data_IF_804191070712
#
_entry.id   IF_804191070712
#
_cell.length_a   1.000
_cell.length_b   1.000
_cell.length_c   1.000
_cell.angle_alpha   90.00
_cell.angle_beta   90.00
_cell.angle_gamma   90.00
#
_symmetry.space_group_name_H-M   'P 1'
#
loop_
_entity.id
_entity.type
_entity.pdbx_description
1 polymer ?
#
# COMPACT_ATOMS: atom_id res chain seq x y z
N UNK A 1 9.50 9.08 -1.79
CA UNK A 1 10.65 7.71 -1.40
C UNK A 1 11.56 8.18 -0.53
N UNK A 2 11.94 7.64 0.59
CA UNK A 2 12.93 8.61 1.61
C UNK A 2 14.29 7.75 1.19
N UNK A 3 14.73 6.69 -0.05
CA UNK A 3 15.63 6.72 -0.10
C UNK A 3 16.50 7.61 -1.07
N UNK A 4 18.18 7.44 -0.88
CA UNK A 4 19.04 8.09 -1.62
C UNK A 4 19.02 7.45 -3.51
N UNK A 5 18.44 7.80 -3.95
CA UNK A 5 18.02 7.06 -5.55
C UNK A 5 20.03 7.08 -6.15
N UNK A 6 20.71 7.83 -5.69
CA UNK A 6 22.30 7.65 -6.08
C UNK A 6 22.38 6.15 -5.54
N UNK A 7 22.34 5.80 -4.34
CA UNK A 7 22.93 4.31 -3.99
C UNK A 7 22.27 3.35 -4.21
N UNK A 8 21.35 3.40 -5.36
CA UNK A 8 20.54 2.16 -5.48
C UNK A 8 21.02 1.45 -6.67
N UNK A 9 21.44 -0.02 -6.62
CA UNK A 9 21.63 -0.65 -8.15
C UNK A 9 19.81 -0.82 -8.54
N UNK A 10 20.39 -1.44 -9.58
CA UNK A 10 18.71 -1.44 -10.58
C UNK A 10 17.78 -2.17 -10.18
N UNK A 11 18.48 -3.21 -8.97
CA UNK A 11 17.14 -3.70 -8.20
C UNK A 11 16.72 -3.17 -6.75
N UNK A 12 17.42 -2.53 -6.51
CA UNK A 12 16.44 -1.79 -5.18
C UNK A 12 15.89 -0.86 -5.74
N UNK A 13 16.50 0.04 -6.92
CA UNK A 13 15.51 0.96 -7.40
C UNK A 13 13.35 0.83 -7.98
N UNK A 14 13.97 -1.14 -8.57
CA UNK A 14 12.60 -1.59 -8.70
C UNK A 14 12.26 -1.91 -7.54
N UNK A 15 12.58 -2.73 -6.85
CA UNK A 15 12.05 -2.41 -5.45
C UNK A 15 11.49 -1.70 -4.78
N UNK A 16 12.30 -0.35 -4.61
CA UNK A 16 11.33 1.10 -4.44
C UNK A 16 10.54 1.55 -5.17
N UNK A 17 9.99 1.36 -6.29
CA UNK A 17 9.16 1.54 -6.74
C UNK A 17 8.13 0.45 -7.14
N UNK A 18 8.63 -0.72 -6.88
CA UNK A 18 7.03 -1.43 -6.26
C UNK A 18 6.61 -1.90 -4.77
N UNK A 19 7.46 -1.13 -3.95
CA UNK A 19 6.58 -1.20 -2.34
C UNK A 19 5.93 0.66 -2.75
N UNK A 20 6.94 1.58 -3.21
CA UNK A 20 5.88 2.48 -3.67
C UNK A 20 4.42 2.03 -3.95
N UNK A 21 4.45 1.83 -5.47
CA UNK A 21 3.18 1.10 -6.10
C UNK A 21 2.37 0.58 -4.62
N UNK A 22 2.81 -0.33 -4.18
CA UNK A 22 1.73 -1.11 -3.22
C UNK A 22 1.38 -0.23 -2.05
N UNK A 23 2.37 0.60 -1.33
CA UNK A 23 1.78 1.97 -0.75
C UNK A 23 0.52 3.06 -1.21
N UNK A 24 1.06 3.11 -2.41
CA UNK A 24 0.03 4.18 -3.22
C UNK A 24 -1.01 3.87 -3.26
N UNK A 25 -1.63 2.33 -3.37
CA UNK A 25 -2.59 1.85 -3.57
C UNK A 25 -3.33 1.70 -2.46
N UNK A 26 -3.01 1.90 -1.37
CA UNK A 26 -3.54 2.20 0.05
C UNK A 26 -3.88 3.26 0.23
N UNK A 27 -2.84 4.41 -0.20
CA UNK A 27 -3.11 5.70 0.62
C UNK A 27 -3.70 6.79 -0.77
N UNK A 28 -3.68 6.27 -1.72
CA UNK A 28 -4.05 7.01 -3.06
C UNK A 28 -5.37 6.68 -3.96
N UNK A 29 -5.60 5.40 -3.42
CA UNK A 29 -6.93 4.76 -3.64
C UNK A 29 -7.84 4.13 -3.07
N UNK A 30 -7.76 3.42 -2.54
CA UNK A 30 -8.12 2.21 -1.68
C UNK A 30 -9.15 3.40 -0.16
N UNK A 31 -8.11 3.66 0.31
CA UNK A 31 -8.43 4.65 1.90
C UNK A 31 -9.42 5.95 1.09
N UNK A 32 -8.82 6.84 0.13
CA UNK A 32 -9.85 7.98 -0.36
C UNK A 32 -11.23 7.26 -0.26
N UNK A 33 -11.33 6.11 -1.45
CA UNK A 33 -12.51 5.71 -1.93
C UNK A 33 -13.02 5.10 -0.66
N UNK A 34 -12.90 4.67 0.49
CA UNK A 34 -13.22 3.93 1.78
C UNK A 34 -13.78 4.94 2.37
N UNK A 35 -13.09 6.12 2.93
CA UNK A 35 -13.77 7.13 3.55
C UNK A 35 -14.75 8.06 2.63
N UNK A 36 -14.68 8.23 1.43
CA UNK A 36 -16.00 8.73 0.70
C UNK A 36 -17.25 7.81 0.28
N UNK A 37 -16.83 6.51 0.58
CA UNK A 37 -18.41 5.62 0.87
C UNK A 37 -18.78 5.80 1.89
N UNK A 38 -17.94 5.74 3.08
CA UNK A 38 -18.91 6.52 4.54
C UNK A 38 -19.46 7.39 4.66
N UNK A 39 -18.80 8.44 4.41
CA UNK A 39 -18.35 9.55 4.97
C UNK A 39 -18.65 10.63 3.50
N UNK A 40 -19.07 10.38 2.40
CA UNK A 40 -19.09 11.33 1.36
C UNK A 40 -17.83 11.92 1.21
N UNK A 41 -17.81 13.06 0.02
CA UNK A 41 -16.75 14.23 0.05
C UNK A 41 -15.88 14.81 1.53
N UNK A 42 -16.84 15.23 2.26
CA UNK A 42 -15.89 15.30 3.98
C UNK A 42 -15.08 14.30 3.80
N UNK A 43 -15.55 13.05 4.24
CA UNK A 43 -14.91 12.07 4.33
C UNK A 43 -13.42 11.90 3.64
N UNK A 44 -13.87 11.82 2.51
CA UNK A 44 -12.35 11.96 1.75
C UNK A 44 -11.50 13.04 1.73
N UNK A 45 -11.99 14.06 1.76
CA UNK A 45 -10.92 15.36 2.18
C UNK A 45 -10.84 15.16 3.29
N UNK A 46 -11.18 14.99 4.54
CA UNK A 46 -10.51 14.51 6.06
C UNK A 46 -9.35 13.48 6.01
N UNK A 47 -9.52 12.95 5.43
CA UNK A 47 -8.62 11.31 5.19
C UNK A 47 -7.13 12.29 4.54
N UNK A 48 -7.62 12.98 3.03
CA UNK A 48 -6.68 13.19 2.39
C UNK A 48 -5.86 14.38 3.00
N UNK A 49 -6.15 15.18 3.53
CA UNK A 49 -5.83 16.24 4.61
C UNK A 49 -4.74 16.01 5.87
N UNK A 50 -5.19 14.41 6.18
CA UNK A 50 -4.53 13.74 7.58
C UNK A 50 -3.88 13.44 6.78
N UNK A 51 -3.64 12.38 5.74
CA UNK A 51 -2.57 11.64 4.92
C UNK A 51 -1.26 12.28 4.62
N UNK A 52 -1.78 13.71 3.85
CA UNK A 52 -0.55 15.05 3.50
C UNK A 52 -0.04 15.62 4.59
N UNK A 53 -0.51 15.63 5.70
CA UNK A 53 -0.09 15.99 7.03
C UNK A 53 0.89 15.65 7.43
N UNK A 54 0.73 13.89 7.45
CA UNK A 54 1.73 12.91 7.78
C UNK A 54 2.86 13.17 6.88
N UNK A 55 2.64 13.33 5.32
CA UNK A 55 3.69 13.37 4.68
C UNK A 55 4.69 14.30 4.53
N UNK A 56 3.86 15.50 5.09
CA UNK A 56 4.68 17.12 4.84
C UNK A 56 5.64 17.10 6.57
N UNK A 57 5.04 16.91 7.75
CA UNK A 57 5.41 17.07 8.86
C UNK A 57 5.83 16.23 9.48
N UNK A 58 5.37 14.98 9.35
CA UNK A 58 5.27 13.43 9.73
C UNK A 58 7.28 13.25 10.08
N UNK A 59 8.03 13.79 9.43
CA UNK A 59 9.89 13.67 9.15
C UNK A 59 9.86 14.32 10.70
N UNK A 60 10.66 13.87 11.80
CA UNK A 60 10.78 14.85 12.91
C UNK A 60 12.12 15.29 12.86
N UNK A 61 11.92 16.45 12.42
CA UNK A 61 12.33 18.11 12.99
C UNK A 61 11.94 17.90 14.07
N UNK A 62 12.98 18.82 14.98
CA UNK A 62 13.06 18.61 16.18
C UNK A 62 11.99 19.73 16.44
N UNK A 63 11.92 20.93 15.65
CA UNK A 63 10.58 21.51 15.46
C UNK A 63 9.24 21.31 15.56
N UNK A 64 9.01 20.07 15.09
CA UNK A 64 7.53 20.31 14.93
C UNK A 64 7.15 18.36 15.46
N UNK A 65 8.28 17.88 16.33
CA UNK A 65 7.91 16.38 16.97
C UNK A 65 6.56 16.06 17.43
N UNK A 66 5.90 16.69 17.80
CA UNK A 66 4.85 16.67 18.48
C UNK A 66 3.46 16.51 17.63
N UNK A 67 3.52 17.75 16.64
CA UNK A 67 2.32 17.60 15.69
C UNK A 67 2.66 17.16 14.51
N UNK A 68 3.77 16.21 14.32
CA UNK A 68 4.28 15.29 13.12
C UNK A 68 3.71 14.02 14.00
N UNK A 69 4.23 13.55 15.34
CA UNK A 69 3.90 12.57 16.12
C UNK A 69 2.09 11.96 16.41
N UNK A 70 1.84 12.96 16.13
CA UNK A 70 0.11 13.08 16.12
C UNK A 70 -0.32 13.04 14.63
N UNK A 71 0.40 13.33 13.64
CA UNK A 71 -0.41 13.45 11.88
C UNK A 71 -0.13 12.28 11.91
N UNK A 72 0.94 11.70 11.76
CA UNK A 72 1.77 10.07 12.11
C UNK A 72 0.79 8.80 12.29
N UNK A 73 -0.03 9.21 14.39
CA UNK A 73 -0.71 8.67 14.31
C UNK A 73 -1.80 8.38 14.30
N UNK A 74 -2.78 9.67 13.74
CA UNK A 74 -4.05 9.81 13.18
C UNK A 74 -3.78 9.04 11.54
N UNK A 75 -2.70 9.19 10.47
CA UNK A 75 -2.51 8.50 9.97
C UNK A 75 -3.02 6.88 9.98
N UNK A 76 -1.92 6.72 10.44
CA UNK A 76 -1.71 4.70 10.77
C UNK A 76 -3.09 4.42 11.11
N UNK A 77 -4.39 5.13 12.15
CA UNK A 77 -5.50 4.82 12.47
C UNK A 77 -6.45 4.95 11.34
N UNK A 78 -6.60 6.24 10.47
CA UNK A 78 -6.81 5.97 9.74
C UNK A 78 -7.29 4.69 8.53
N UNK A 79 -5.68 4.16 8.46
CA UNK A 79 -5.26 3.37 7.08
C UNK A 79 -5.12 1.68 7.69
N UNK A 80 -5.26 1.80 8.81
CA UNK A 80 -6.11 0.37 9.38
C UNK A 80 -6.55 -0.49 9.05
N UNK A 81 -7.77 -0.51 8.45
CA UNK A 81 -9.05 -0.75 7.28
C UNK A 81 -8.58 -0.96 5.97
N UNK A 82 -8.44 0.63 5.68
CA UNK A 82 -8.14 0.50 4.52
C UNK A 82 -6.79 -0.13 4.04
N UNK A 83 -5.96 -0.05 4.92
CA UNK A 83 -4.97 -1.28 4.74
C UNK A 83 -4.89 -2.86 4.42
N UNK A 84 -4.74 -3.07 4.75
CA UNK A 84 -6.17 -4.58 4.87
C UNK A 84 -6.89 -4.90 3.28
N UNK A 85 -8.19 -3.93 3.45
CA UNK A 85 -8.60 -4.06 2.11
C UNK A 85 -7.60 -3.66 0.79
N UNK A 86 -6.81 -2.82 0.84
CA UNK A 86 -5.56 -2.57 -0.33
C UNK A 86 -4.81 -4.12 -0.22
N UNK A 87 -4.46 -5.05 0.56
CA UNK A 87 -3.69 -5.97 0.37
C UNK A 87 -4.74 -7.05 0.10
N UNK A 88 -6.00 -7.26 0.58
CA UNK A 88 -6.99 -8.32 -0.07
C UNK A 88 -7.10 -7.91 -1.38
N UNK A 89 -7.42 -6.91 -2.15
CA UNK A 89 -7.65 -6.51 -3.93
C UNK A 89 -7.23 -6.86 -4.25
N UNK A 90 -5.25 -6.96 -3.90
CA UNK A 90 -4.19 -6.97 -4.85
C UNK A 90 -3.85 -8.27 -4.55
N UNK A 91 -4.36 -9.27 -3.70
CA UNK A 91 -4.30 -10.71 -3.39
C UNK A 91 -5.50 -11.59 -4.10
N UNK A 92 -6.88 -10.89 -4.50
CA UNK A 92 -7.77 -11.04 -5.55
C UNK A 92 -7.33 -10.76 -6.98
N UNK A 93 -6.48 -9.81 -7.08
CA UNK A 93 -6.17 -9.17 -8.32
C UNK A 93 -4.44 -10.25 -9.06
N UNK A 94 -4.35 -10.85 -7.88
CA UNK A 94 -2.91 -11.40 -8.55
C UNK A 94 -3.38 -12.96 -9.45
N UNK A 95 -4.41 -13.89 -9.49
CA UNK A 95 -5.16 -14.51 -10.69
C UNK A 95 -5.24 -13.96 -11.98
N UNK A 96 -5.14 -12.35 -11.99
CA UNK A 96 -5.52 -11.92 -13.42
C UNK A 96 -3.71 -11.38 -13.77
N UNK A 97 -2.72 -11.28 -12.89
CA UNK A 97 -1.27 -10.89 -13.17
C UNK A 97 -1.14 -11.45 -13.83
N UNK A 98 -0.09 -11.43 -15.47
CA UNK A 98 1.33 -11.91 -15.88
C UNK A 98 2.04 -12.64 -14.30
N UNK A 99 1.75 -14.57 -14.67
CA UNK A 99 2.68 -14.78 -13.65
C UNK A 99 2.53 -14.78 -11.96
N UNK A 100 1.37 -13.96 -11.58
CA UNK A 100 0.95 -13.89 -10.55
C UNK A 100 0.46 -15.24 -9.16
N UNK A 101 0.49 -15.02 -7.92
CA UNK A 101 0.81 -16.11 -7.67
C UNK A 101 -0.56 -16.26 -6.32
N UNK A 102 -1.24 -16.24 -6.70
CA UNK A 102 -2.78 -15.61 -5.17
C UNK A 102 -2.40 -16.23 -4.28
N UNK A 103 -1.91 -17.52 -3.67
CA UNK A 103 -2.22 -18.01 -2.56
C UNK A 103 -1.09 -17.85 -2.15
N UNK A 104 0.19 -17.48 -2.61
CA UNK A 104 1.52 -16.83 -2.12
C UNK A 104 1.52 -15.16 -1.84
N UNK A 105 0.28 -14.42 -2.61
CA UNK A 105 -0.04 -13.15 -1.85
C UNK A 105 -0.77 -13.16 -0.51
N UNK A 106 -1.60 -13.88 -0.71
CA UNK A 106 -2.45 -14.18 0.53
C UNK A 106 -1.28 -14.77 1.56
N UNK A 107 -0.69 -15.84 1.62
CA UNK A 107 0.31 -16.18 2.72
C UNK A 107 1.20 -15.19 2.74
N UNK A 108 1.58 -14.57 2.28
CA UNK A 108 3.19 -13.39 2.70
C UNK A 108 2.47 -12.45 3.14
N UNK A 109 1.02 -12.16 2.54
CA UNK A 109 0.66 -10.70 3.55
C UNK A 109 0.16 -11.27 4.72
N UNK A 110 -0.49 -12.25 4.99
CA UNK A 110 -1.15 -12.40 6.35
C UNK A 110 0.70 -13.28 7.20
N UNK A 111 1.67 -13.42 6.83
CA UNK A 111 2.71 -13.77 7.39
C UNK A 111 3.62 -12.73 7.77
N UNK A 112 3.50 -11.73 6.70
CA UNK A 112 4.84 -10.76 6.67
C UNK A 112 4.65 -9.35 6.63
N UNK A 113 3.06 -8.85 6.94
CA UNK A 113 2.77 -7.72 7.04
C UNK A 113 3.27 -7.13 8.46
N UNK A 114 3.56 -7.70 9.26
CA UNK A 114 4.10 -7.40 10.57
C UNK A 114 5.26 -7.07 10.63
N UNK A 115 6.10 -7.42 9.62
CA UNK A 115 7.82 -7.53 9.63
C UNK A 115 8.22 -5.62 8.94
N UNK A 116 7.20 -5.12 8.27
CA UNK A 116 6.76 -3.66 8.10
C UNK A 116 7.08 -2.63 8.97
N UNK A 117 8.07 -1.34 9.20
CA UNK A 117 8.12 -0.72 10.26
C UNK A 117 6.87 0.29 10.55
N UNK A 118 5.68 0.38 9.52
CA UNK A 118 4.80 1.48 9.58
C UNK A 118 3.86 -0.17 9.59
N UNK A 119 2.53 0.37 10.94
CA UNK A 119 1.55 -0.92 11.03
C UNK A 119 0.45 -1.17 10.06
N UNK A 120 0.68 -0.45 8.51
CA UNK A 120 -0.59 -0.58 7.08
C UNK A 120 0.51 -1.09 5.96
N UNK A 121 1.30 -0.39 5.92
CA UNK A 121 1.93 -0.70 4.82
C UNK A 121 2.69 -2.07 4.85
N UNK A 122 3.05 -2.88 5.48
CA UNK A 122 3.44 -4.28 5.36
C UNK A 122 2.08 -4.94 4.73
N UNK A 123 0.77 -4.62 4.74
CA UNK A 123 -0.61 -5.46 4.17
C UNK A 123 -0.12 -5.48 2.46
N UNK A 124 -0.31 -4.32 1.98
CA UNK A 124 -0.42 -4.25 0.67
C UNK A 124 1.17 -4.74 -0.53
N UNK A 125 2.43 -4.23 0.63
CA UNK A 125 3.36 -4.96 0.44
C UNK A 125 3.45 -6.38 0.59
N UNK A 126 3.46 -6.68 1.69
CA UNK A 126 3.30 -8.00 1.26
C UNK A 126 2.60 -8.85 0.44
N UNK A 127 1.59 -8.79 0.13
CA UNK A 127 0.46 -9.02 -1.10
C UNK A 127 1.10 -9.01 -2.30
N UNK A 128 1.78 -7.70 -2.65
CA UNK A 128 2.10 -7.35 -4.01
C UNK A 128 3.98 -8.62 -4.04
N UNK A 129 4.68 -8.73 -2.76
CA UNK A 129 5.16 -9.33 -2.80
C UNK A 129 5.35 -10.95 -2.94
N UNK A 130 4.15 -11.43 -2.43
CA UNK A 130 3.64 -12.30 -2.74
C UNK A 130 3.28 -12.83 -3.89
N UNK A 131 2.24 -12.14 -4.26
CA UNK A 131 2.13 -12.26 -5.82
C UNK A 131 2.94 -11.84 -6.99
N UNK A 132 3.73 -11.48 -7.04
CA UNK A 132 4.66 -11.18 -7.76
C UNK A 132 6.14 -12.12 -7.76
N UNK A 133 6.12 -12.98 -6.32
CA UNK A 133 7.28 -13.67 -6.36
C UNK A 133 8.69 -12.90 -5.97
N UNK A 134 8.12 -12.04 -4.93
CA UNK A 134 9.68 -11.09 -4.85
C UNK A 134 10.09 -11.14 -3.39
N UNK A 135 10.67 -10.71 -3.01
CA UNK A 135 11.61 -9.80 -1.57
C UNK A 135 11.90 -8.22 -1.68
N UNK A 136 10.59 -8.10 -0.95
CA UNK A 136 10.83 -6.68 -0.72
C UNK A 136 10.98 -5.95 0.78
N UNK A 137 11.26 -4.63 1.18
CA UNK A 137 11.47 -3.99 1.99
C UNK A 137 13.09 -4.19 2.27
N UNK A 138 13.61 -5.19 2.75
CA UNK A 138 14.83 -5.79 3.05
C UNK A 138 15.94 -4.88 3.79
N UNK A 139 17.40 -5.31 3.60
CA UNK A 139 18.29 -4.24 4.22
C UNK A 139 18.13 -3.22 3.27
N UNK A 140 18.83 -1.69 3.82
CA UNK A 140 18.56 -0.95 3.18
C UNK A 140 20.10 -0.13 2.99
N UNK A 141 21.03 0.19 2.22
CA UNK A 141 22.41 0.45 2.52
C UNK A 141 21.75 2.12 2.93
N UNK A 142 21.70 3.03 3.37
CA UNK A 142 21.97 4.49 3.59
C UNK A 142 23.51 4.95 3.96
N UNK A 143 23.79 5.98 3.31
CA UNK A 143 24.92 6.98 3.21
C UNK A 143 25.91 6.67 4.38
N UNK A 144 25.72 6.49 5.44
CA UNK A 144 26.14 5.88 6.63
C UNK A 144 25.51 4.94 7.80
N UNK A 145 24.84 4.24 7.25
CA UNK A 145 24.00 2.94 7.61
C UNK A 145 23.15 2.47 7.03
N UNK A 146 23.77 1.05 7.60
CA UNK A 146 22.66 -0.49 7.16
C UNK A 146 21.45 -0.57 7.74
N UNK A 147 20.37 -0.27 7.29
CA UNK A 147 18.92 -0.45 7.93
C UNK A 147 18.84 -1.77 7.90
N UNK A 148 18.45 -2.63 8.84
CA UNK A 148 18.52 -4.11 8.62
C UNK A 148 17.21 -4.64 8.95
N UNK A 149 16.32 -3.76 7.80
CA UNK A 149 14.91 -4.20 7.92
C UNK A 149 14.69 -5.69 7.23
N UNK A 150 14.02 -6.32 7.95
CA UNK A 150 13.40 -7.64 7.57
C UNK A 150 12.90 -8.00 5.73
N UNK A 151 13.39 -9.04 5.20
CA UNK A 151 12.47 -9.07 4.35
C UNK A 151 11.37 -9.69 4.44
N UNK A 152 10.19 -8.96 3.23
CA UNK A 152 8.49 -9.13 3.29
C UNK A 152 8.74 -9.90 1.93
N UNK A 153 7.97 -11.02 2.16
CA UNK A 153 8.45 -12.10 0.94
C UNK A 153 9.63 -13.20 1.13
N UNK A 154 9.21 -13.86 0.11
CA UNK A 154 10.62 -15.17 -0.08
C UNK A 154 10.79 -15.02 -1.16
N UNK A 155 10.56 -14.58 -1.91
CA UNK A 155 11.02 -14.33 -3.46
C UNK A 155 12.31 -13.92 -3.83
N UNK A 156 12.76 -13.70 -5.41
CA UNK A 156 13.54 -13.33 -5.60
C UNK A 156 14.15 -11.67 -5.36
N UNK A 157 14.96 -11.33 -4.51
CA UNK A 157 15.43 -9.75 -4.00
C UNK A 157 15.76 -9.33 -5.42
N UNK A 158 15.64 -9.47 -5.93
CA UNK A 158 16.71 -8.74 -7.86
C UNK A 158 15.54 -8.22 -8.89
N UNK A 159 14.58 -7.69 -8.03
CA UNK A 159 13.83 -7.17 -8.79
C UNK A 159 13.37 -6.68 -9.99
N UNK A 160 12.92 -6.39 -11.35
CA UNK A 160 14.11 -6.00 -12.77
C UNK A 160 12.38 -5.08 -13.06
N UNK A 161 12.75 -4.27 -13.75
CA UNK A 161 11.96 -2.96 -14.70
C UNK A 161 10.91 -3.84 -15.66
N UNK A 162 10.35 -5.29 -15.59
CA UNK A 162 9.31 -6.12 -15.77
C UNK A 162 8.63 -6.09 -15.03
N UNK A 163 9.22 -6.25 -13.31
CA UNK A 163 8.36 -6.49 -12.09
C UNK A 163 7.61 -5.40 -11.49
N UNK A 164 8.34 -4.66 -12.24
CA UNK A 164 7.62 -3.34 -12.09
C UNK A 164 6.59 -2.93 -12.90
N UNK A 165 6.33 -3.30 -14.29
CA UNK A 165 5.36 -3.06 -15.22
C UNK A 165 4.03 -4.84 -14.91
N UNK A 166 4.51 -5.56 -13.95
CA UNK A 166 3.67 -6.52 -13.43
C UNK A 166 3.36 -6.04 -12.03
N UNK A 167 3.66 -5.58 -11.27
CA UNK A 167 3.35 -4.83 -10.08
C UNK A 167 2.20 -3.67 -10.81
N UNK A 168 2.57 -2.73 -11.68
CA UNK A 168 1.28 -1.76 -12.50
C UNK A 168 0.31 -2.45 -13.03
N UNK A 169 0.15 -3.56 -13.26
CA UNK A 169 -0.48 -3.92 -14.12
C UNK A 169 -1.48 -4.68 -12.96
N UNK A 170 -1.13 -5.40 -11.85
CA UNK A 170 -1.84 -5.76 -10.69
C UNK A 170 -2.20 -4.27 -9.91
N UNK A 171 -1.47 -3.66 -9.85
CA UNK A 171 -2.14 -2.11 -9.29
C UNK A 171 -3.36 -1.95 -10.21
N UNK A 172 -3.59 -2.05 -11.45
CA UNK A 172 -4.74 -1.59 -12.22
C UNK A 172 -5.59 -2.28 -11.88
N UNK A 173 -5.32 -3.90 -12.23
CA UNK A 173 -6.78 -5.16 -11.53
C UNK A 173 -7.50 -4.57 -10.24
N UNK A 174 -6.26 -4.20 -9.34
CA UNK A 174 -6.88 -4.29 -8.04
C UNK A 174 -7.84 -2.83 -7.99
N UNK A 175 -7.71 -1.58 -8.70
CA UNK A 175 -8.47 -0.61 -8.88
C UNK A 175 -9.84 -1.10 -9.84
N UNK A 176 -9.55 -1.62 -10.56
CA UNK A 176 -10.57 -2.56 -11.58
C UNK A 176 -11.84 -3.39 -9.92
N UNK A 177 -11.29 -3.96 -9.21
CA UNK A 177 -11.75 -4.78 -8.26
C UNK A 177 -12.38 -3.51 -7.13
N UNK A 178 -11.66 -2.24 -6.79
CA UNK A 178 -12.09 -1.97 -5.91
C UNK A 178 -13.24 -1.01 -6.19
N UNK A 179 -13.00 -0.46 -7.71
CA UNK A 179 -14.10 -0.17 -8.31
C UNK A 179 -15.67 -0.97 -7.98
N UNK A 180 -15.51 -2.33 -8.68
CA UNK A 180 -16.29 -3.11 -8.76
C UNK A 180 -17.39 -3.63 -7.36
N UNK A 181 -16.81 -3.56 -6.26
CA UNK A 181 -17.59 -3.45 -5.02
C UNK A 181 -18.02 -2.27 -4.27
N UNK A 182 -17.55 -0.84 -5.39
CA UNK A 182 -18.60 0.76 -4.93
C UNK A 182 -19.38 0.36 -5.86
N UNK A 183 -19.29 0.35 -7.18
CA UNK A 183 -20.62 -0.23 -7.85
C UNK A 183 -21.32 -1.10 -7.72
N UNK A 184 -21.30 -2.15 -6.85
CA UNK A 184 -22.02 -3.35 -6.34
C UNK A 184 -22.79 -2.75 -5.08
N UNK A 185 -22.29 -1.46 -3.93
CA UNK A 185 -22.85 -0.98 -2.88
C UNK A 185 -23.67 0.01 -3.47
N UNK A 186 -23.42 0.73 -4.56
CA UNK A 186 -24.42 1.44 -5.46
C UNK A 186 -25.50 0.93 -6.36
N UNK A 187 -25.62 0.17 -6.74
CA UNK A 187 -26.53 -0.75 -7.46
C UNK A 187 -27.59 -1.20 -6.44
N UNK A 188 -27.46 -1.71 -5.22
CA UNK A 188 -28.28 -2.13 -3.91
C UNK A 188 -28.92 -0.89 -3.30
N UNK A 189 -27.92 0.42 -3.20
CA UNK A 189 -28.60 1.29 -2.51
C UNK A 189 -29.65 2.06 -3.47
N UNK A 190 -29.30 2.25 -4.85
CA UNK A 190 -30.57 2.51 -5.66
C UNK A 190 -31.48 1.78 -5.92
N UNK A 191 -31.66 0.52 -6.05
CA UNK A 191 -32.39 -1.03 -6.11
C UNK A 191 -33.32 -1.17 -5.20
N UNK A 192 -32.63 -0.57 -3.54
CA UNK A 192 -33.91 -0.67 -2.78
C UNK A 192 -35.08 0.74 -2.87
N UNK A 193 -36.48 -0.15 -2.77
CA UNK A 193 -37.50 1.21 -2.97
C UNK A 193 -37.27 2.32 -1.69
N UNK A 194 -37.36 3.48 -2.33
CA UNK A 194 -37.81 4.47 -0.75
C UNK A 194 -38.50 3.91 0.07
N UNK A 195 -38.38 3.54 1.14
CA UNK A 195 -39.70 3.08 2.20
C UNK A 195 -40.31 4.54 2.28
N UNK A 196 -41.32 4.90 1.69
CA UNK A 196 -42.17 5.87 1.59
C UNK A 196 -43.12 5.53 3.10
#
# INVERSE_FOLDING_TARGET
>A
VGRDPQQLDSHGVARAAIESTAENFCDGVVAPVFFYVLFGAPGLFIYKAVNTMDSMIGHRTPKYRAFGMTAARLDDVLNLIPARLSGLFICLGAPFAPGGQPWQAIKVMLRDAGKHRSLNAGWPEGAMAGALGLALAGPRRYAQDVARDPWIGHGTAKATAGDIGRALYLYAVACLINAGWVAALAVVRFSLPAAG
#
